data_IF_599406522372
#
_entry.id   IF_599406522372
#
_cell.length_a   1.000
_cell.length_b   1.000
_cell.length_c   1.000
_cell.angle_alpha   90.00
_cell.angle_beta   90.00
_cell.angle_gamma   90.00
#
_symmetry.space_group_name_H-M   'P 1'
#
loop_
_entity.id
_entity.type
_entity.pdbx_description
1 polymer ?
#
# COMPACT_ATOMS: atom_id res chain seq x y z
N UNK A 1 41.10 -7.74 -17.87
CA UNK A 1 40.18 -7.84 -18.77
C UNK A 1 38.94 -6.88 -18.27
N UNK A 2 38.64 -6.17 -19.00
CA UNK A 2 37.57 -4.70 -18.43
C UNK A 2 36.79 -5.16 -20.21
N UNK A 3 35.54 -5.80 -19.45
CA UNK A 3 34.38 -5.79 -20.54
C UNK A 3 33.33 -4.08 -20.18
N UNK A 4 33.52 -3.71 -21.21
CA UNK A 4 32.38 -2.47 -21.22
C UNK A 4 31.05 -3.07 -21.45
N UNK A 5 29.60 -3.05 -21.27
CA UNK A 5 28.47 -3.01 -21.61
C UNK A 5 27.99 -1.75 -21.74
N UNK A 6 27.64 -1.51 -23.18
CA UNK A 6 27.13 -0.48 -23.73
C UNK A 6 25.72 -0.14 -23.59
N UNK A 7 24.41 0.33 -22.81
CA UNK A 7 23.57 0.78 -23.25
C UNK A 7 22.89 1.87 -24.19
N UNK A 8 22.26 1.24 -24.97
CA UNK A 8 21.37 1.93 -26.05
C UNK A 8 20.43 2.57 -25.69
N UNK A 9 20.26 3.80 -25.69
CA UNK A 9 18.96 4.97 -25.73
C UNK A 9 18.31 5.31 -26.96
N UNK A 10 16.51 4.75 -26.70
CA UNK A 10 16.32 4.97 -27.92
C UNK A 10 14.82 5.85 -27.29
N UNK A 11 15.37 7.48 -28.06
CA UNK A 11 14.36 8.20 -27.81
C UNK A 11 13.30 8.18 -29.01
N UNK A 12 12.32 8.26 -28.92
CA UNK A 12 11.14 9.01 -29.76
C UNK A 12 10.60 10.57 -28.90
N UNK A 13 10.74 11.01 -29.96
CA UNK A 13 10.52 12.74 -30.16
C UNK A 13 8.97 12.23 -31.04
N UNK A 14 8.21 13.05 -29.82
CA UNK A 14 6.46 13.30 -31.22
C UNK A 14 6.54 14.66 -31.30
N UNK A 15 6.16 15.15 -31.99
CA UNK A 15 5.95 16.35 -32.37
C UNK A 15 4.11 16.75 -32.26
N UNK A 16 3.43 17.80 -31.76
CA UNK A 16 2.50 18.45 -31.50
C UNK A 16 1.86 18.94 -32.44
N UNK A 17 0.89 18.95 -33.46
CA UNK A 17 0.50 19.96 -33.91
C UNK A 17 -1.08 20.35 -33.61
N UNK A 18 -1.14 21.73 -33.75
CA UNK A 18 -2.39 22.12 -33.15
C UNK A 18 -3.67 22.11 -33.86
N UNK A 19 -5.11 22.39 -33.25
CA UNK A 19 -5.70 23.21 -33.58
C UNK A 19 -7.02 22.88 -34.50
N UNK A 20 -8.63 23.01 -34.60
CA UNK A 20 -9.06 24.39 -33.63
C UNK A 20 -9.94 23.92 -33.38
N UNK A 21 -11.14 24.42 -32.55
CA UNK A 21 -12.31 24.71 -31.85
C UNK A 21 -13.32 25.21 -33.07
N UNK A 22 -14.73 24.96 -33.31
CA UNK A 22 -15.40 25.99 -33.73
C UNK A 22 -16.92 25.52 -32.70
N UNK A 23 -17.93 25.91 -31.88
CA UNK A 23 -19.15 25.71 -31.90
C UNK A 23 -20.41 26.61 -32.98
N UNK A 24 -21.18 25.02 -32.66
CA UNK A 24 -22.44 26.05 -33.05
C UNK A 24 -23.69 25.24 -32.07
N UNK A 25 -24.35 25.75 -31.12
CA UNK A 25 -25.76 25.31 -30.15
C UNK A 25 -26.60 25.62 -31.31
N UNK A 26 -28.20 24.15 -31.32
CA UNK A 26 -29.48 24.38 -31.99
C UNK A 26 -29.90 23.28 -30.99
N UNK A 27 -30.98 24.21 -30.13
CA UNK A 27 -32.08 23.52 -29.46
C UNK A 27 -33.59 23.56 -29.77
N UNK A 28 -34.12 21.81 -29.94
CA UNK A 28 -35.41 21.86 -30.23
C UNK A 28 -36.25 20.69 -29.65
N UNK A 29 -36.67 20.44 -28.26
CA UNK A 29 -37.76 19.71 -27.82
C UNK A 29 -37.67 17.88 -28.35
N UNK A 30 -37.70 16.83 -27.63
CA UNK A 30 -38.85 15.89 -27.39
C UNK A 30 -39.76 15.36 -28.28
N UNK A 31 -39.95 13.82 -27.94
CA UNK A 31 -40.12 13.09 -26.55
C UNK A 31 -39.55 11.79 -27.01
N UNK A 32 -39.53 10.80 -25.82
CA UNK A 32 -38.73 9.73 -25.66
C UNK A 32 -38.98 8.24 -26.66
N UNK A 33 -38.18 7.87 -27.19
CA UNK A 33 -38.48 6.23 -27.29
C UNK A 33 -36.97 5.14 -26.74
N UNK A 34 -37.03 4.43 -26.65
CA UNK A 34 -36.19 3.97 -25.69
C UNK A 34 -34.81 3.05 -26.76
N UNK A 35 -33.91 4.33 -26.77
CA UNK A 35 -32.89 3.61 -27.85
C UNK A 35 -32.10 2.29 -27.28
N UNK A 36 -32.31 1.31 -28.07
CA UNK A 36 -31.21 0.21 -28.20
C UNK A 36 -30.20 0.80 -28.82
N UNK A 37 -29.09 0.82 -27.76
CA UNK A 37 -28.13 1.32 -28.24
C UNK A 37 -27.33 0.15 -29.56
N UNK A 38 -26.67 0.91 -30.30
CA UNK A 38 -26.35 -0.02 -31.73
C UNK A 38 -24.83 -0.86 -31.39
N UNK A 39 -25.76 -2.17 -32.04
CA UNK A 39 -24.32 -2.68 -31.83
C UNK A 39 -23.59 -2.34 -33.07
N UNK A 40 -22.18 -2.68 -32.87
CA UNK A 40 -21.55 -2.24 -33.50
C UNK A 40 -20.93 -2.76 -34.63
N UNK A 41 -21.25 -2.66 -36.15
CA UNK A 41 -21.19 -3.33 -36.98
C UNK A 41 -19.72 -3.87 -37.35
N UNK A 42 -19.16 -4.73 -38.40
CA UNK A 42 -17.82 -5.74 -38.40
C UNK A 42 -16.81 -4.95 -38.56
N UNK A 43 -17.04 -4.03 -39.78
CA UNK A 43 -16.16 -3.55 -39.69
C UNK A 43 -15.41 -2.04 -39.09
N UNK A 44 -15.81 -1.96 -37.96
CA UNK A 44 -15.47 -1.45 -36.73
C UNK A 44 -14.71 -1.79 -35.61
N UNK A 45 -14.20 -3.33 -35.71
CA UNK A 45 -13.54 -3.86 -35.07
C UNK A 45 -11.92 -3.73 -34.76
N UNK A 46 -11.53 -3.10 -33.46
CA UNK A 46 -9.85 -3.10 -33.67
C UNK A 46 -9.31 -4.16 -32.99
N UNK A 47 -8.24 -4.51 -34.09
CA UNK A 47 -7.33 -6.01 -33.48
C UNK A 47 -6.96 -5.60 -32.10
N UNK A 48 -7.07 -6.67 -30.82
CA UNK A 48 -6.76 -6.70 -29.92
C UNK A 48 -7.69 -6.74 -28.84
N UNK A 49 -8.56 -6.68 -29.20
CA UNK A 49 -9.86 -6.80 -27.59
C UNK A 49 -10.36 -7.78 -27.61
N UNK A 50 -10.97 -8.63 -26.70
CA UNK A 50 -11.73 -9.30 -26.03
C UNK A 50 -13.08 -8.56 -25.75
N UNK A 51 -14.32 -9.17 -26.77
CA UNK A 51 -15.59 -8.80 -26.42
C UNK A 51 -16.52 -10.34 -25.18
N UNK A 52 -17.28 -9.84 -24.38
CA UNK A 52 -17.89 -10.76 -23.49
C UNK A 52 -19.64 -10.78 -24.26
N UNK A 53 -20.06 -11.83 -23.33
CA UNK A 53 -21.50 -12.32 -23.82
C UNK A 53 -23.07 -10.99 -23.46
N UNK A 54 -21.92 -9.59 -22.74
CA UNK A 54 -22.51 -8.62 -21.99
C UNK A 54 -22.37 -7.73 -23.06
N UNK A 55 -21.67 -7.69 -24.29
CA UNK A 55 -20.85 -6.40 -24.76
C UNK A 55 -19.70 -5.71 -24.48
N UNK A 56 -19.42 -5.87 -23.20
CA UNK A 56 -18.36 -5.29 -22.74
C UNK A 56 -17.03 -5.61 -23.63
N UNK A 57 -16.27 -4.96 -23.35
CA UNK A 57 -14.40 -5.08 -24.86
C UNK A 57 -13.48 -4.88 -23.16
N UNK A 58 -12.74 -5.63 -23.03
CA UNK A 58 -11.36 -5.37 -22.55
C UNK A 58 -10.28 -5.21 -23.30
N UNK A 59 -9.34 -4.71 -23.28
CA UNK A 59 -7.97 -4.58 -23.69
C UNK A 59 -7.12 -5.86 -23.16
N UNK A 60 -6.52 -6.71 -24.42
CA UNK A 60 -5.86 -7.48 -23.99
C UNK A 60 -4.30 -7.31 -23.12
N UNK A 61 -4.47 -7.26 -21.51
CA UNK A 61 -3.35 -6.68 -20.70
C UNK A 61 -2.24 -8.15 -19.95
N UNK A 62 -2.98 -9.04 -20.12
CA UNK A 62 -2.10 -10.49 -19.66
C UNK A 62 -2.17 -11.72 -20.95
N UNK A 63 -1.01 -12.51 -20.35
CA UNK A 63 -1.00 -13.59 -21.40
C UNK A 63 -2.24 -14.50 -22.07
N UNK A 64 -3.42 -14.69 -20.36
CA UNK A 64 -4.45 -15.25 -21.05
C UNK A 64 -5.31 -14.78 -22.03
N UNK A 65 -5.22 -13.39 -21.89
CA UNK A 65 -6.31 -12.88 -22.90
C UNK A 65 -5.61 -12.65 -24.53
N UNK A 66 -4.09 -12.10 -24.23
CA UNK A 66 -3.17 -12.35 -25.68
C UNK A 66 -3.67 -13.63 -26.08
N UNK A 67 -3.43 -14.96 -25.62
CA UNK A 67 -4.17 -16.50 -26.05
C UNK A 67 -5.08 -16.48 -26.38
N UNK A 68 -6.05 -15.59 -25.78
CA UNK A 68 -7.67 -15.44 -26.28
C UNK A 68 -7.67 -15.09 -27.71
N UNK A 69 -7.25 -13.98 -27.75
CA UNK A 69 -7.30 -13.03 -28.61
C UNK A 69 -6.31 -13.50 -30.08
N UNK A 70 -5.61 -14.40 -29.95
CA UNK A 70 -4.59 -15.18 -31.04
C UNK A 70 -5.92 -16.35 -31.27
N UNK A 71 -6.33 -16.70 -30.62
CA UNK A 71 -7.28 -17.80 -31.14
C UNK A 71 -8.89 -17.47 -31.63
N UNK A 72 -8.85 -15.75 -31.67
CA UNK A 72 -10.21 -15.45 -32.06
C UNK A 72 -9.96 -14.67 -33.60
N UNK A 73 -8.31 -14.40 -34.00
CA UNK A 73 -7.80 -14.24 -35.00
C UNK A 73 -7.45 -15.54 -35.61
N UNK A 74 -6.84 -16.67 -35.16
CA UNK A 74 -6.70 -18.33 -35.69
C UNK A 74 -8.53 -18.49 -36.63
N UNK A 75 -9.38 -18.36 -35.53
CA UNK A 75 -10.80 -19.02 -35.94
C UNK A 75 -11.29 -18.12 -37.62
N UNK A 76 -11.00 -16.71 -37.12
CA UNK A 76 -11.40 -15.68 -38.30
C UNK A 76 -10.76 -16.31 -39.80
N UNK A 77 -9.08 -16.48 -39.47
CA UNK A 77 -8.46 -16.72 -41.04
C UNK A 77 -8.95 -18.43 -41.19
N UNK A 78 -9.72 -19.38 -40.71
CA UNK A 78 -10.33 -20.88 -40.48
C UNK A 78 -8.99 -21.57 -39.87
N UNK A 79 -7.59 -21.31 -39.70
CA UNK A 79 -6.69 -22.11 -38.89
C UNK A 79 -7.30 -22.38 -37.62
N UNK A 80 -7.87 -24.09 -37.67
CA UNK A 80 -8.41 -24.52 -36.49
C UNK A 80 -6.99 -24.85 -35.59
N UNK A 81 -6.34 -25.11 -36.35
CA UNK A 81 -4.64 -26.02 -35.65
C UNK A 81 -4.37 -24.75 -34.54
N UNK A 82 -4.21 -23.62 -35.09
CA UNK A 82 -3.56 -22.35 -34.37
C UNK A 82 -4.63 -22.01 -33.17
N UNK A 83 -5.59 -22.47 -34.21
CA UNK A 83 -6.77 -21.42 -32.87
C UNK A 83 -7.04 -22.26 -31.46
N UNK A 84 -6.61 -24.00 -31.98
CA UNK A 84 -6.69 -24.65 -30.62
C UNK A 84 -5.58 -24.79 -29.71
N UNK A 85 -4.57 -24.48 -30.52
CA UNK A 85 -2.89 -24.27 -29.78
C UNK A 85 -3.14 -23.23 -28.60
N UNK A 86 -3.61 -21.83 -29.29
CA UNK A 86 -3.61 -20.43 -28.49
C UNK A 86 -5.00 -21.16 -27.13
N UNK A 87 -6.06 -21.61 -27.64
CA UNK A 87 -6.92 -21.67 -26.41
C UNK A 87 -6.48 -22.93 -25.08
N UNK A 88 -5.77 -23.52 -25.90
CA UNK A 88 -4.27 -24.69 -24.60
C UNK A 88 -3.82 -23.77 -23.90
N UNK A 89 -3.28 -22.64 -24.52
CA UNK A 89 -1.89 -22.21 -23.85
C UNK A 89 -2.71 -20.87 -22.71
N UNK A 90 -4.01 -20.27 -23.25
CA UNK A 90 -4.69 -19.75 -22.12
C UNK A 90 -5.96 -20.92 -21.42
N UNK A 91 -5.56 -21.78 -21.44
CA UNK A 91 -6.56 -22.98 -20.11
C UNK A 91 -5.00 -22.95 -19.50
N UNK A 92 -3.80 -23.09 -19.81
CA UNK A 92 -2.73 -23.33 -18.73
C UNK A 92 -2.05 -22.07 -18.42
N UNK A 93 -2.31 -20.94 -18.63
CA UNK A 93 -2.12 -19.78 -18.08
C UNK A 93 -3.70 -19.42 -17.30
N UNK A 94 -4.24 -19.72 -16.83
CA UNK A 94 -5.84 -20.35 -16.21
C UNK A 94 -5.52 -21.17 -14.95
N UNK A 95 -4.76 -21.77 -15.46
CA UNK A 95 -4.48 -23.03 -14.17
C UNK A 95 -3.00 -22.51 -13.59
N UNK A 96 -2.43 -21.91 -14.08
CA UNK A 96 -1.11 -21.22 -13.23
C UNK A 96 -1.99 -19.91 -12.62
N UNK A 97 -2.46 -18.78 -12.73
CA UNK A 97 -3.75 -18.25 -12.30
C UNK A 97 -3.63 -19.00 -11.15
N UNK A 98 -4.56 -19.46 -11.21
CA UNK A 98 -5.17 -20.58 -9.85
C UNK A 98 -4.49 -21.23 -8.94
N UNK A 99 -3.33 -21.56 -9.53
CA UNK A 99 -2.18 -22.11 -8.88
C UNK A 99 -1.22 -21.00 -7.86
N UNK A 100 -1.09 -19.71 -8.48
CA UNK A 100 -0.46 -18.66 -8.02
C UNK A 100 -1.14 -18.43 -6.76
N UNK A 101 -3.01 -18.16 -6.78
CA UNK A 101 -3.96 -17.79 -6.00
C UNK A 101 -3.57 -18.98 -4.68
N UNK A 102 -3.32 -19.99 -4.87
CA UNK A 102 -3.71 -21.58 -4.10
C UNK A 102 -1.66 -21.28 -3.21
N UNK A 103 -0.78 -20.78 -3.82
CA UNK A 103 0.44 -20.93 -3.75
C UNK A 103 -0.20 -19.51 -2.67
N UNK A 104 -0.36 -18.46 -3.03
CA UNK A 104 -0.50 -16.99 -1.83
C UNK A 104 -1.45 -17.89 -0.48
N UNK A 105 -2.38 -18.10 -1.03
CA UNK A 105 -3.37 -18.73 0.45
C UNK A 105 -2.52 -19.28 1.21
N UNK A 106 -1.77 -19.92 0.68
CA UNK A 106 -0.58 -20.91 1.81
C UNK A 106 0.64 -20.66 2.31
N UNK A 107 0.75 -19.29 1.89
CA UNK A 107 2.22 -18.52 2.27
C UNK A 107 1.12 -17.86 3.09
N UNK A 108 0.37 -16.90 2.75
CA UNK A 108 -0.41 -16.19 4.21
C UNK A 108 -1.18 -17.14 5.68
N UNK A 109 -1.94 -18.23 5.03
CA UNK A 109 -2.11 -19.30 6.27
C UNK A 109 -0.93 -19.62 6.70
N UNK A 110 0.37 -19.63 6.11
CA UNK A 110 1.93 -19.69 7.04
C UNK A 110 1.99 -18.81 7.86
N UNK A 111 1.97 -17.60 7.23
CA UNK A 111 2.80 -16.06 7.61
C UNK A 111 1.49 -15.85 9.09
N UNK A 112 0.40 -16.21 9.45
CA UNK A 112 -0.79 -16.34 10.04
C UNK A 112 -0.97 -17.31 11.10
N UNK A 113 -0.43 -18.27 10.53
CA UNK A 113 0.37 -19.22 11.93
C UNK A 113 1.44 -18.87 12.30
N UNK A 114 2.30 -18.64 11.62
CA UNK A 114 3.39 -17.99 12.39
C UNK A 114 3.33 -16.92 13.62
N UNK A 115 2.35 -15.60 12.99
CA UNK A 115 2.37 -14.75 13.84
C UNK A 115 1.52 -15.37 14.75
N UNK A 116 0.57 -15.98 14.67
CA UNK A 116 -0.48 -16.85 15.93
C UNK A 116 0.87 -17.47 17.05
N UNK A 117 1.69 -18.36 16.43
CA UNK A 117 3.06 -18.83 17.03
C UNK A 117 3.85 -17.58 17.90
N UNK A 118 4.33 -16.84 17.20
CA UNK A 118 5.52 -15.57 17.62
C UNK A 118 4.43 -14.79 18.87
N UNK A 119 3.05 -14.83 18.87
CA UNK A 119 2.47 -13.94 19.70
C UNK A 119 2.27 -15.00 20.97
N UNK A 120 1.87 -16.42 20.58
CA UNK A 120 1.50 -17.40 21.56
C UNK A 120 3.09 -17.09 22.25
N UNK A 121 4.19 -17.70 21.74
CA UNK A 121 6.17 -17.55 22.18
C UNK A 121 6.14 -16.31 23.10
N UNK A 122 5.70 -15.13 22.84
CA UNK A 122 5.98 -14.09 23.71
C UNK A 122 5.21 -13.45 24.60
N UNK A 123 3.73 -13.95 24.81
CA UNK A 123 2.71 -13.93 26.19
C UNK A 123 3.48 -15.45 26.63
N UNK A 124 3.84 -16.16 26.68
CA UNK A 124 4.47 -17.44 27.24
C UNK A 124 5.95 -16.97 27.93
N UNK A 125 6.69 -15.93 27.47
CA UNK A 125 7.70 -15.50 27.88
C UNK A 125 7.21 -14.54 29.17
N UNK A 126 6.63 -13.96 28.69
CA UNK A 126 5.79 -12.69 29.48
C UNK A 126 5.08 -12.93 30.95
N UNK A 127 4.38 -13.99 30.18
CA UNK A 127 3.82 -14.73 31.55
C UNK A 127 5.21 -15.24 32.57
N UNK A 128 5.97 -16.08 32.21
CA UNK A 128 6.95 -16.14 33.29
C UNK A 128 7.79 -15.77 33.65
N UNK A 129 7.76 -13.82 33.39
CA UNK A 129 8.16 -12.74 33.54
C UNK A 129 7.66 -12.19 34.66
N UNK A 130 6.28 -12.11 34.67
CA UNK A 130 5.10 -11.86 35.29
C UNK A 130 5.32 -12.63 37.07
N UNK A 131 5.42 -14.20 36.58
CA UNK A 131 5.38 -15.03 37.70
C UNK A 131 6.64 -15.05 38.57
N UNK A 132 7.63 -14.35 37.91
CA UNK A 132 9.03 -14.21 38.33
C UNK A 132 9.36 -12.98 39.37
N UNK A 133 8.59 -11.71 38.69
CA UNK A 133 8.24 -10.58 39.03
C UNK A 133 7.08 -11.02 40.64
N UNK A 134 6.21 -12.10 40.72
CA UNK A 134 5.53 -11.95 41.78
C UNK A 134 5.78 -12.72 42.54
N UNK A 135 6.73 -13.82 42.65
CA UNK A 135 7.67 -14.19 43.61
C UNK A 135 8.73 -13.18 44.41
N UNK A 136 9.02 -12.19 43.63
CA UNK A 136 9.94 -10.90 43.54
C UNK A 136 9.43 -10.09 45.16
N UNK A 137 7.80 -10.09 44.85
CA UNK A 137 7.14 -8.92 45.24
C UNK A 137 6.53 -9.61 46.42
N UNK A 138 6.47 -11.29 46.75
CA UNK A 138 5.68 -11.67 47.81
C UNK A 138 7.43 -12.27 48.59
N UNK A 139 8.41 -12.63 48.86
CA UNK A 139 9.80 -13.21 49.02
C UNK A 139 10.20 -11.16 49.69
N UNK A 140 9.47 -9.79 49.26
CA UNK A 140 9.85 -8.61 49.54
C UNK A 140 11.43 -8.40 48.49
N UNK A 141 11.76 -8.90 48.03
CA UNK A 141 12.90 -8.70 46.97
C UNK A 141 13.09 -7.66 46.22
N UNK A 142 11.89 -7.15 46.12
CA UNK A 142 12.06 -5.75 45.08
C UNK A 142 12.70 -4.95 46.15
N UNK A 143 13.87 -4.24 45.46
CA UNK A 143 14.82 -3.11 45.88
C UNK A 143 14.30 -1.86 45.17
N UNK A 144 13.45 -2.07 44.12
CA UNK A 144 13.23 -0.86 42.94
C UNK A 144 11.85 -1.32 42.14
N UNK A 145 11.07 -0.33 41.89
CA UNK A 145 9.80 -0.56 40.91
C UNK A 145 10.51 -0.90 39.50
N UNK A 146 11.45 0.21 39.10
CA UNK A 146 11.60 -0.07 37.62
C UNK A 146 11.63 -0.98 36.71
N UNK A 147 12.09 -2.62 37.14
CA UNK A 147 12.43 -3.76 36.70
C UNK A 147 10.81 -4.24 36.67
N UNK A 148 10.20 -3.86 37.42
CA UNK A 148 8.60 -4.10 37.58
C UNK A 148 7.83 -3.53 36.91
N UNK A 149 8.09 -2.37 36.80
CA UNK A 149 7.23 -1.28 35.79
C UNK A 149 7.04 -1.77 34.62
N UNK A 150 8.84 -1.83 34.05
CA UNK A 150 9.03 -2.47 32.66
C UNK A 150 8.68 -3.61 31.94
N UNK A 151 8.48 -4.71 33.31
CA UNK A 151 7.55 -6.00 33.16
C UNK A 151 6.21 -5.72 32.52
N UNK A 152 5.71 -4.56 33.98
CA UNK A 152 4.38 -4.48 33.48
C UNK A 152 3.85 -4.11 32.10
N UNK A 153 4.60 -2.69 31.80
CA UNK A 153 4.81 -2.98 30.51
C UNK A 153 4.83 -3.30 29.48
N UNK A 154 5.92 -4.47 29.33
CA UNK A 154 5.74 -4.94 28.12
C UNK A 154 4.55 -6.24 28.34
N UNK A 155 3.98 -6.18 29.27
CA UNK A 155 2.86 -7.06 29.31
C UNK A 155 1.99 -6.50 28.67
N UNK A 156 1.78 -5.34 29.50
CA UNK A 156 0.00 -3.95 29.22
C UNK A 156 0.25 -4.01 27.50
N UNK A 157 1.52 -3.93 27.09
CA UNK A 157 1.30 -3.71 25.62
C UNK A 157 1.20 -4.97 24.27
N UNK A 158 1.69 -6.23 25.05
CA UNK A 158 1.23 -7.51 24.09
C UNK A 158 -0.35 -7.49 24.18
N UNK A 159 -0.49 -7.53 25.16
CA UNK A 159 -2.10 -7.65 25.33
C UNK A 159 -2.73 -6.66 24.39
N UNK A 160 -2.27 -5.13 24.30
CA UNK A 160 -2.96 -4.30 23.65
C UNK A 160 -2.65 -4.61 22.24
N UNK A 161 -1.32 -4.41 21.55
CA UNK A 161 -0.67 -5.13 20.47
C UNK A 161 -1.57 -6.47 19.74
N UNK A 162 -2.47 -7.62 21.23
CA UNK A 162 -3.11 -8.50 20.31
C UNK A 162 -4.68 -8.17 20.44
N UNK A 163 -5.34 -7.31 21.37
CA UNK A 163 -6.43 -6.38 21.15
C UNK A 163 -6.82 -5.79 19.69
N UNK A 164 -5.63 -5.35 19.57
CA UNK A 164 -5.97 -4.58 18.97
C UNK A 164 -5.67 -4.90 17.13
N UNK A 165 -4.51 -6.22 17.42
CA UNK A 165 -4.80 -7.48 16.01
C UNK A 165 -5.98 -7.71 15.24
N UNK A 166 -7.06 -8.30 16.46
CA UNK A 166 -8.41 -8.71 16.61
C UNK A 166 -9.56 -7.16 16.22
N UNK A 167 -9.00 -5.72 16.91
CA UNK A 167 -10.18 -5.29 15.91
C UNK A 167 -10.71 -5.00 14.28
N UNK A 168 -11.73 -4.24 14.07
CA UNK A 168 -12.05 -4.16 12.80
C UNK A 168 -11.20 -3.20 11.81
N UNK A 169 -11.22 -2.95 10.69
CA UNK A 169 -10.12 -1.58 9.67
C UNK A 169 -11.22 -0.53 10.25
N UNK A 170 -12.56 -0.53 10.03
CA UNK A 170 -13.07 1.00 10.48
C UNK A 170 -12.59 1.78 11.77
N UNK A 171 -12.38 1.11 12.67
CA UNK A 171 -11.97 1.20 14.56
C UNK A 171 -10.54 1.62 13.98
N UNK A 172 -9.77 1.14 13.09
CA UNK A 172 -7.85 0.94 12.70
C UNK A 172 -8.41 2.31 11.54
N UNK A 173 -8.70 2.75 11.04
CA UNK A 173 -8.73 3.56 10.09
C UNK A 173 -8.44 5.17 10.97
N UNK A 174 -9.52 5.22 12.03
CA UNK A 174 -9.20 6.29 12.81
C UNK A 174 -8.03 6.75 13.20
N UNK A 175 -7.31 6.03 13.23
CA UNK A 175 -5.65 6.42 14.18
C UNK A 175 -4.70 6.28 12.93
N UNK A 176 -4.79 5.97 11.82
CA UNK A 176 -3.70 6.09 10.82
C UNK A 176 -3.27 7.36 10.77
N UNK A 177 -3.86 8.43 11.02
CA UNK A 177 -2.70 9.84 10.81
C UNK A 177 -2.46 9.86 12.23
N UNK A 178 -2.37 9.05 13.28
CA UNK A 178 -1.68 9.37 14.51
C UNK A 178 -0.38 9.65 14.29
N UNK A 179 0.35 8.80 13.74
CA UNK A 179 1.79 8.65 13.77
C UNK A 179 2.34 10.47 13.15
N UNK A 180 1.70 10.31 11.90
CA UNK A 180 1.93 11.81 11.04
C UNK A 180 1.52 13.07 12.51
N UNK A 181 0.17 12.70 12.85
CA UNK A 181 -0.02 14.18 13.94
C UNK A 181 1.66 14.01 15.25
N UNK A 182 2.14 13.03 15.19
CA UNK A 182 3.34 13.21 16.27
C UNK A 182 4.58 13.78 15.76
N UNK A 183 4.12 13.01 14.59
CA UNK A 183 5.96 13.46 13.34
C UNK A 183 5.44 15.12 13.53
N UNK A 184 4.50 15.82 13.54
CA UNK A 184 3.78 17.44 13.28
C UNK A 184 4.51 18.48 14.57
N UNK A 185 4.06 17.55 15.65
CA UNK A 185 4.42 17.18 16.97
C UNK A 185 5.55 17.34 17.22
N UNK A 186 6.48 16.53 17.30
CA UNK A 186 8.14 16.29 17.14
C UNK A 186 8.53 17.67 16.34
N UNK A 187 8.39 17.95 15.59
CA UNK A 187 8.98 19.04 14.51
C UNK A 187 8.76 20.69 15.20
N UNK A 188 7.65 20.60 15.26
CA UNK A 188 7.32 21.85 16.47
C UNK A 188 7.99 21.87 17.85
N UNK A 189 8.07 20.91 18.30
CA UNK A 189 8.86 20.80 19.22
C UNK A 189 10.03 20.81 19.45
N UNK A 190 10.87 20.35 18.53
CA UNK A 190 12.60 20.39 17.86
C UNK A 190 12.68 22.23 17.39
N UNK A 191 12.53 22.66 16.59
CA UNK A 191 12.04 24.38 16.16
C UNK A 191 11.95 25.35 17.76
N UNK A 192 11.71 24.69 18.24
CA UNK A 192 11.06 25.32 19.64
C UNK A 192 12.60 25.14 20.59
N UNK A 193 13.10 24.14 20.14
CA UNK A 193 14.64 23.55 20.99
C UNK A 193 13.91 22.45 22.35
N UNK A 194 12.74 22.04 22.27
CA UNK A 194 12.22 21.56 23.51
C UNK A 194 12.41 20.06 22.98
N UNK A 195 13.77 19.45 22.71
CA UNK A 195 13.99 18.47 22.72
C UNK A 195 13.42 16.67 23.01
N UNK A 196 13.31 17.07 24.23
CA UNK A 196 13.25 16.04 25.33
C UNK A 196 11.56 15.83 24.94
N UNK A 197 10.72 17.02 24.38
CA UNK A 197 9.06 16.70 23.89
C UNK A 197 9.37 16.01 22.65
N UNK A 198 9.86 16.89 22.05
CA UNK A 198 10.32 15.74 20.61
C UNK A 198 10.45 14.67 20.37
N UNK A 199 11.71 14.30 21.48
CA UNK A 199 11.52 12.74 21.29
C UNK A 199 10.57 11.82 21.81
N UNK A 200 9.90 12.43 22.86
CA UNK A 200 8.86 11.78 23.11
C UNK A 200 7.42 11.76 22.34
N UNK A 201 7.15 12.92 21.96
CA UNK A 201 6.47 12.86 20.29
C UNK A 201 6.88 11.62 19.34
N UNK A 202 7.92 11.47 18.96
CA UNK A 202 8.92 10.66 18.33
C UNK A 202 8.04 8.76 18.50
N UNK A 203 8.94 8.85 20.20
CA UNK A 203 8.20 7.64 20.99
C UNK A 203 6.64 7.05 20.16
N UNK A 204 5.81 8.23 20.85
CA UNK A 204 4.49 8.19 20.74
C UNK A 204 4.04 7.90 19.09
N UNK A 205 4.94 8.11 18.23
CA UNK A 205 4.37 8.02 16.48
C UNK A 205 4.99 6.58 16.39
N UNK A 206 6.48 6.27 16.85
CA UNK A 206 6.76 5.11 17.11
C UNK A 206 6.29 3.45 17.75
N UNK A 207 5.06 3.90 18.12
CA UNK A 207 4.30 2.91 19.30
C UNK A 207 2.53 2.87 18.24
N UNK A 208 2.62 3.79 17.41
CA UNK A 208 1.57 3.08 15.94
C UNK A 208 2.34 2.43 14.96
N UNK A 209 3.37 2.66 14.70
CA UNK A 209 4.11 2.12 13.15
C UNK A 209 4.54 0.83 14.24
N UNK A 210 4.76 0.59 15.53
CA UNK A 210 5.16 -1.23 16.00
C UNK A 210 3.66 -1.70 16.13
N UNK A 211 2.16 -1.18 16.22
CA UNK A 211 1.41 -1.21 15.85
C UNK A 211 1.08 -2.00 14.57
N UNK A 212 0.91 -1.29 13.88
CA UNK A 212 1.11 -1.84 12.03
C UNK A 212 1.92 -2.51 12.27
N UNK A 213 3.23 -2.50 12.34
CA UNK A 213 3.91 -3.86 12.21
C UNK A 213 3.64 -5.24 12.54
N UNK A 214 2.46 -5.35 13.75
CA UNK A 214 2.22 -6.41 14.23
C UNK A 214 1.17 -7.17 13.03
N UNK A 215 -0.07 -6.16 12.42
CA UNK A 215 -0.69 -6.27 11.51
C UNK A 215 -0.31 -6.98 10.49
N UNK A 216 0.98 -6.48 9.96
CA UNK A 216 1.41 -6.85 8.65
C UNK A 216 2.12 -8.03 8.39
N UNK A 217 2.55 -8.48 7.40
CA UNK A 217 3.50 -9.68 6.82
C UNK A 217 4.44 -9.21 6.05
N UNK A 218 5.25 -10.22 6.15
CA UNK A 218 6.39 -10.55 5.04
C UNK A 218 7.39 -9.16 4.88
N UNK A 219 7.53 -8.52 3.99
CA UNK A 219 8.65 -7.12 3.50
C UNK A 219 7.74 -6.07 4.09
N UNK A 220 6.58 -6.29 4.15
CA UNK A 220 5.85 -5.03 4.96
C UNK A 220 6.24 -4.83 6.51
N UNK A 221 6.17 -6.23 6.76
CA UNK A 221 6.80 -6.00 8.64
C UNK A 221 7.84 -5.57 8.43
N UNK A 222 9.03 -6.51 7.89
CA UNK A 222 10.00 -6.02 7.36
C UNK A 222 10.66 -4.74 7.66
N UNK A 223 9.47 -3.74 6.77
CA UNK A 223 9.81 -2.17 6.40
C UNK A 223 9.18 -1.75 7.40
N UNK A 224 8.34 -1.72 8.09
CA UNK A 224 8.03 -1.17 9.57
C UNK A 224 8.72 -0.84 10.78
N UNK A 225 9.48 -2.57 10.84
CA UNK A 225 10.25 -2.65 11.84
C UNK A 225 11.82 -2.10 11.70
N UNK A 226 12.08 -2.20 10.32
CA UNK A 226 13.33 -0.92 10.06
C UNK A 226 13.15 0.40 10.52
N UNK A 227 11.81 1.01 10.07
CA UNK A 227 11.74 2.45 10.31
C UNK A 227 11.17 2.10 11.79
N UNK A 228 10.66 1.31 12.50
CA UNK A 228 10.56 1.78 14.23
C UNK A 228 12.37 2.06 14.56
N UNK A 229 13.05 1.16 14.37
CA UNK A 229 14.54 1.29 14.53
C UNK A 229 15.29 2.56 14.46
N UNK A 230 14.70 3.06 13.24
CA UNK A 230 15.39 4.47 13.20
C UNK A 230 14.60 5.37 13.55
N UNK A 231 12.93 5.10 14.06
CA UNK A 231 12.70 6.18 14.88
C UNK A 231 13.14 6.53 16.61
N UNK A 232 13.06 5.05 16.61
CA UNK A 232 14.42 4.95 17.71
C UNK A 232 15.49 5.43 18.18
N UNK A 233 16.48 5.36 17.53
CA UNK A 233 17.47 5.70 17.12
C UNK A 233 17.27 7.43 16.80
N UNK A 234 16.53 7.81 16.33
CA UNK A 234 15.89 9.74 16.51
C UNK A 234 15.45 10.15 17.58
N UNK A 235 14.83 9.63 18.55
CA UNK A 235 14.50 9.92 19.79
C UNK A 235 15.58 9.88 20.36
N UNK A 236 16.43 8.64 20.66
CA UNK A 236 17.53 8.69 21.56
C UNK A 236 18.70 10.26 20.96
N UNK A 237 18.94 10.42 19.77
CA UNK A 237 19.58 11.71 19.43
C UNK A 237 19.18 13.25 19.76
N UNK A 238 17.41 13.24 19.82
CA UNK A 238 16.66 14.40 20.43
C UNK A 238 17.27 14.23 21.70
N UNK A 239 17.23 12.98 22.94
CA UNK A 239 17.28 13.18 24.55
C UNK A 239 18.95 13.78 24.34
N UNK A 240 19.37 13.22 23.86
CA UNK A 240 20.92 13.25 23.74
C UNK A 240 21.56 15.07 23.34
N UNK A 241 20.44 15.60 22.63
CA UNK A 241 20.54 17.02 21.73
C UNK A 241 21.21 16.64 20.35
N UNK A 242 21.88 15.37 20.14
CA UNK A 242 22.77 15.41 19.16
C UNK A 242 22.46 15.29 17.71
N UNK A 243 21.10 15.60 17.60
CA UNK A 243 20.04 16.09 16.02
C UNK A 243 20.51 17.06 15.59
N UNK A 244 20.93 17.03 14.73
CA UNK A 244 21.64 18.66 14.02
C UNK A 244 20.45 19.32 13.27
N UNK A 245 19.60 18.75 12.44
CA UNK A 245 18.72 19.39 11.76
C UNK A 245 17.02 19.03 11.96
N UNK A 246 16.48 19.86 10.86
CA UNK A 246 14.78 19.67 11.07
C UNK A 246 14.76 19.02 9.54
N UNK A 247 16.25 18.82 8.75
CA UNK A 247 15.59 18.25 7.21
C UNK A 247 16.01 16.50 8.11
N UNK A 248 16.72 16.16 9.53
CA UNK A 248 17.50 14.69 9.50
C UNK A 248 15.76 14.25 9.87
N UNK A 249 15.26 15.29 10.35
CA UNK A 249 14.07 14.72 11.37
C UNK A 249 12.62 14.48 10.23
N UNK A 250 12.62 15.26 9.17
CA UNK A 250 11.88 15.28 7.87
C UNK A 250 12.19 14.17 7.17
N UNK A 251 13.23 13.59 6.76
CA UNK A 251 13.68 12.32 6.41
C UNK A 251 13.36 10.90 6.88
N UNK A 252 13.32 11.27 8.03
CA UNK A 252 13.02 9.90 8.82
C UNK A 252 11.77 10.00 8.83
N UNK A 253 10.83 11.12 9.22
CA UNK A 253 10.02 11.08 8.91
C UNK A 253 8.54 10.83 7.42
N UNK A 254 9.99 11.07 6.56
CA UNK A 254 8.97 10.67 5.39
C UNK A 254 9.05 9.58 4.83
N UNK A 255 10.17 8.42 5.15
CA UNK A 255 11.35 6.87 5.63
C UNK A 255 9.79 5.97 5.81
N UNK A 256 9.12 6.79 7.59
CA UNK A 256 8.10 6.35 7.86
C UNK A 256 6.95 5.93 7.67
N UNK A 257 6.37 7.56 7.05
CA UNK A 257 5.11 7.39 6.28
C UNK A 257 4.88 6.60 5.19
N UNK A 258 6.04 6.63 4.30
CA UNK A 258 6.37 5.47 2.78
C UNK A 258 6.25 4.12 3.40
N UNK A 259 7.08 3.73 4.57
CA UNK A 259 7.02 2.19 4.70
C UNK A 259 5.40 2.02 5.40
N UNK A 260 4.51 3.20 5.74
CA UNK A 260 3.57 2.90 6.69
C UNK A 260 2.33 2.84 5.68
N UNK A 261 2.11 3.38 4.13
CA UNK A 261 1.91 3.35 2.88
C UNK A 261 1.83 2.31 2.23
N UNK A 262 3.52 1.95 2.20
CA UNK A 262 3.24 0.27 1.78
C UNK A 262 2.64 -0.69 2.22
N UNK A 263 2.59 -0.62 3.58
CA UNK A 263 2.09 -1.96 4.32
C UNK A 263 0.65 -1.86 4.22
N UNK A 264 -0.46 -0.33 4.22
CA UNK A 264 -1.70 -0.30 3.78
C UNK A 264 -1.83 -0.77 2.38
N UNK A 265 -1.10 -0.32 1.40
CA UNK A 265 -1.29 -0.55 -0.23
C UNK A 265 -1.34 -2.10 -0.39
N UNK A 266 -0.55 -3.63 0.61
CA UNK A 266 -0.35 -4.27 0.60
C UNK A 266 -1.66 -5.15 1.31
N UNK A 267 -2.06 -4.54 2.12
CA UNK A 267 -2.97 -5.04 2.90
C UNK A 267 -4.81 -4.35 2.54
N UNK A 268 -4.32 -3.46 1.61
CA UNK A 268 -5.66 -3.38 0.61
C UNK A 268 -5.30 -4.17 -0.33
N UNK A 269 -4.28 -4.87 -1.22
CA UNK A 269 -4.36 -5.97 -1.48
C UNK A 269 -4.61 -7.18 -1.59
N UNK A 270 -4.78 -7.50 -0.17
CA UNK A 270 -4.82 -8.81 0.24
C UNK A 270 -5.52 -8.71 0.42
N UNK A 271 -6.64 -7.65 1.08
CA UNK A 271 -8.37 -7.64 0.91
C UNK A 271 -9.06 -7.25 0.14
N UNK A 272 -8.70 -7.00 -1.04
CA UNK A 272 -8.74 -6.75 -2.48
C UNK A 272 -9.29 -8.40 -2.97
N UNK A 273 -8.16 -9.46 -2.56
CA UNK A 273 -8.00 -10.64 -3.15
C UNK A 273 -9.04 -11.57 -2.57
N UNK A 274 -9.68 -10.91 -1.43
CA UNK A 274 -10.71 -11.59 -0.56
C UNK A 274 -11.74 -11.13 -1.03
N UNK A 275 -12.04 -10.33 -1.71
CA UNK A 275 -13.42 -9.61 -2.12
C UNK A 275 -13.99 -9.20 -0.76
N UNK A 276 -12.82 -9.01 0.32
CA UNK A 276 -13.29 -7.58 1.22
C UNK A 276 -12.95 -6.58 1.21
N UNK A 277 -14.28 -5.77 -0.14
CA UNK A 277 -14.00 -4.58 -0.73
C UNK A 277 -13.97 -3.41 0.14
N UNK A 278 -14.70 -3.21 1.30
CA UNK A 278 -14.78 -2.46 2.30
C UNK A 278 -13.86 -1.79 2.86
N UNK A 279 -12.67 -3.35 3.23
CA UNK A 279 -12.04 -3.14 3.97
C UNK A 279 -10.64 -2.61 3.21
N UNK A 280 -10.35 -2.99 1.96
CA UNK A 280 -9.46 -2.93 0.95
C UNK A 280 -9.49 -1.43 0.54
N UNK A 281 -11.32 -0.90 0.70
CA UNK A 281 -11.31 0.94 -0.04
C UNK A 281 -10.33 1.25 1.36
N UNK A 282 -11.04 0.82 2.91
CA UNK A 282 -9.74 1.85 4.21
C UNK A 282 -8.59 1.84 3.84
N UNK A 283 -7.78 0.71 3.97
CA UNK A 283 -6.48 0.30 3.61
C UNK A 283 -5.78 1.39 2.14
N UNK A 284 -6.40 0.97 1.11
CA UNK A 284 -6.10 2.04 0.03
C UNK A 284 -6.24 3.58 0.64
N UNK A 285 -7.16 4.11 1.14
CA UNK A 285 -6.92 5.78 1.70
C UNK A 285 -6.09 5.59 2.77
N UNK A 286 -5.63 4.63 3.78
CA UNK A 286 -4.82 4.87 4.57
C UNK A 286 -3.43 4.85 3.88
N UNK A 287 -2.99 4.04 2.51
CA UNK A 287 -2.11 3.89 1.76
C UNK A 287 -1.70 5.40 1.02
N UNK A 288 -3.01 5.92 0.50
CA UNK A 288 -3.39 7.65 -0.06
C UNK A 288 -2.81 8.69 1.35
N UNK A 289 -3.03 8.39 2.52
CA UNK A 289 -2.91 9.39 3.65
C UNK A 289 -1.27 9.30 3.62
N UNK A 290 -0.88 7.61 3.73
CA UNK A 290 0.65 7.89 4.04
C UNK A 290 1.44 8.81 2.81
N UNK A 291 1.05 8.06 1.83
CA UNK A 291 1.93 8.70 0.43
C UNK A 291 2.20 10.09 0.12
N UNK A 292 0.71 10.79 0.99
CA UNK A 292 0.92 12.55 0.87
C UNK A 292 1.42 13.04 1.80
N UNK A 293 2.02 12.22 3.30
CA UNK A 293 2.66 13.03 4.52
C UNK A 293 3.40 12.63 4.06
N UNK A 294 4.35 11.38 3.61
CA UNK A 294 5.70 10.96 3.23
C UNK A 294 6.03 12.21 2.27
N UNK A 295 5.38 12.78 1.22
CA UNK A 295 5.72 13.87 -0.19
C UNK A 295 5.77 15.20 0.85
N UNK A 296 4.87 15.48 1.32
CA UNK A 296 4.81 16.74 2.13
C UNK A 296 6.42 16.68 3.09
N UNK A 297 6.93 15.67 3.81
CA UNK A 297 8.01 16.12 4.59
C UNK A 297 9.15 16.08 2.95
N UNK A 298 9.09 15.42 2.02
CA UNK A 298 10.11 15.38 1.31
C UNK A 298 9.87 16.68 0.65
N UNK A 299 8.66 17.40 0.82
CA UNK A 299 8.58 18.75 0.02
C UNK A 299 7.86 18.99 -1.22
N UNK A 300 7.27 20.11 -1.49
CA UNK A 300 6.40 21.15 -2.17
C UNK A 300 5.76 20.07 -3.59
N UNK A 301 7.09 19.96 -4.28
CA UNK A 301 7.26 19.42 -5.70
C UNK A 301 7.09 18.15 -5.67
N UNK A 302 7.39 16.84 -4.83
CA UNK A 302 6.88 16.02 -4.04
C UNK A 302 5.31 15.91 -3.67
N UNK A 303 5.12 16.90 -2.68
CA UNK A 303 3.55 16.58 -2.44
C UNK A 303 2.80 16.76 -3.58
N UNK A 304 3.26 17.86 -5.19
CA UNK A 304 2.14 18.02 -6.01
C UNK A 304 2.34 17.05 -6.86
N UNK A 305 3.32 16.18 -7.00
CA UNK A 305 3.94 15.09 -7.96
C UNK A 305 2.86 14.10 -7.30
N UNK A 306 2.73 13.52 -5.73
CA UNK A 306 1.81 12.59 -5.50
C UNK A 306 0.26 12.91 -5.74
N UNK A 307 -0.20 14.52 -5.90
CA UNK A 307 -1.01 14.71 -5.16
C UNK A 307 -2.64 14.56 -6.24
N UNK A 308 -2.48 14.16 -7.43
CA UNK A 308 -3.22 13.28 -8.70
C UNK A 308 -3.42 11.97 -8.22
N UNK A 309 -2.49 11.22 -7.96
CA UNK A 309 -2.54 9.66 -7.13
C UNK A 309 -3.54 9.60 -5.78
N UNK A 310 -3.05 10.27 -5.18
CA UNK A 310 -4.10 10.47 -3.81
C UNK A 310 -5.08 10.37 -3.60
N UNK A 311 -5.67 11.70 -4.73
CA UNK A 311 -7.12 12.01 -5.07
C UNK A 311 -7.42 11.09 -5.30
N UNK A 312 -7.12 10.40 -6.81
CA UNK A 312 -7.83 9.17 -7.44
C UNK A 312 -8.21 7.71 -6.50
N UNK A 313 -6.99 7.88 -5.97
CA UNK A 313 -7.18 6.39 -4.20
C UNK A 313 -8.00 6.42 -3.69
N UNK A 314 -8.11 8.03 -3.10
CA UNK A 314 -9.09 7.76 -1.65
C UNK A 314 -10.74 8.05 -2.78
N UNK A 315 -10.97 8.63 -4.08
CA UNK A 315 -11.98 8.21 -4.48
C UNK A 315 -12.43 7.03 -5.10
N UNK A 316 -11.58 5.87 -5.30
CA UNK A 316 -11.89 4.76 -5.59
C UNK A 316 -11.88 4.44 -3.99
N UNK A 317 -11.50 4.33 -3.14
CA UNK A 317 -11.55 3.89 -1.78
C UNK A 317 -12.66 4.11 -1.01
N UNK A 318 -13.60 5.44 -1.34
CA UNK A 318 -14.84 5.85 -1.37
C UNK A 318 -15.85 5.11 -1.63
N UNK A 319 -15.31 4.87 -2.60
CA UNK A 319 -16.71 3.68 -3.70
C UNK A 319 -16.21 2.30 -3.18
N UNK A 320 -15.72 1.66 -2.71
CA UNK A 320 -15.18 0.08 -2.13
C UNK A 320 -15.41 0.37 -0.30
N UNK A 321 -15.63 1.63 0.00
CA UNK A 321 -16.02 1.57 1.56
C UNK A 321 -17.65 1.78 1.73
N UNK A 322 -18.11 2.73 0.08
CA UNK A 322 -19.94 2.64 0.33
C UNK A 322 -19.93 1.53 -0.19
N UNK A 323 -19.78 0.47 -0.72
CA UNK A 323 -20.33 -0.54 -1.87
C UNK A 323 -20.79 0.50 -3.32
N UNK A 324 -20.34 1.43 -3.34
CA UNK A 324 -20.55 2.56 -4.96
C UNK A 324 -20.24 1.81 -5.53
N UNK A 325 -20.77 1.66 -6.75
CA UNK A 325 -20.39 1.24 -8.43
C UNK A 325 -18.63 1.32 -8.71
N UNK A 326 -18.04 0.60 -9.15
CA UNK A 326 -16.94 0.86 -9.55
C UNK A 326 -16.10 0.35 -10.92
N UNK A 327 -15.34 0.40 -11.87
CA UNK A 327 -15.13 -0.45 -12.94
C UNK A 327 -13.78 -1.27 -12.56
N UNK A 328 -13.91 -2.51 -12.97
CA UNK A 328 -12.61 -3.45 -13.00
C UNK A 328 -11.40 -2.75 -13.29
N UNK A 329 -11.03 -1.73 -14.15
CA UNK A 329 -10.02 -1.30 -14.34
C UNK A 329 -9.25 0.08 -13.80
N UNK A 330 -10.55 1.03 -13.46
CA UNK A 330 -10.42 1.70 -12.26
C UNK A 330 -9.46 1.37 -11.38
N UNK A 331 -10.30 0.24 -10.34
CA UNK A 331 -8.93 -0.48 -9.88
C UNK A 331 -8.13 -1.03 -9.61
N UNK A 332 -7.72 -1.27 -11.10
CA UNK A 332 -6.24 -1.74 -11.22
C UNK A 332 -5.48 -0.43 -11.51
N UNK A 333 -6.01 0.29 -12.00
CA UNK A 333 -5.06 1.80 -12.68
C UNK A 333 -4.79 2.15 -11.40
N UNK A 334 -5.28 2.37 -10.26
CA UNK A 334 -5.70 2.93 -9.22
C UNK A 334 -4.26 2.46 -7.94
N UNK A 335 -4.12 0.74 -7.90
CA UNK A 335 -3.39 0.19 -7.55
C UNK A 335 -2.01 0.25 -8.07
N UNK A 336 -1.94 0.23 -9.62
CA UNK A 336 -0.67 0.51 -10.26
C UNK A 336 -0.18 1.87 -9.88
N UNK A 337 -0.99 3.06 -10.02
CA UNK A 337 -0.33 4.22 -9.76
C UNK A 337 -0.15 4.71 -8.55
N UNK A 338 -1.08 3.83 -7.38
CA UNK A 338 -0.34 4.47 -6.36
C UNK A 338 1.32 3.42 -5.96
N UNK A 339 1.07 2.04 -6.71
CA UNK A 339 2.58 1.43 -6.88
C UNK A 339 3.61 1.79 -7.45
N UNK A 340 3.73 2.83 -8.33
CA UNK A 340 4.38 3.56 -9.01
C UNK A 340 4.85 4.62 -7.83
N UNK A 341 3.64 5.77 -7.59
CA UNK A 341 4.41 6.78 -7.27
C UNK A 341 4.60 6.10 -5.64
N UNK A 342 4.54 5.63 -4.94
CA UNK A 342 5.62 5.24 -4.01
C UNK A 342 6.88 4.31 -4.51
N UNK A 343 6.66 3.57 -5.28
CA UNK A 343 8.36 3.73 -5.55
C UNK A 343 9.36 4.23 -5.87
N UNK A 344 8.41 5.32 -6.61
CA UNK A 344 9.36 6.88 -7.01
C UNK A 344 10.11 7.59 -5.48
N UNK A 345 8.62 7.79 -5.02
CA UNK A 345 9.04 8.54 -3.37
C UNK A 345 10.03 7.79 -2.65
N UNK A 346 9.91 6.32 -2.53
CA UNK A 346 11.01 5.52 -1.63
C UNK A 346 12.71 5.93 -2.65
N UNK A 347 12.84 6.10 -3.89
CA UNK A 347 13.74 7.03 -4.18
C UNK A 347 14.59 7.63 -3.83
N UNK A 348 13.11 8.74 -3.65
CA UNK A 348 13.61 10.49 -3.55
C UNK A 348 13.96 10.35 -1.88
N UNK A 349 13.54 9.46 -1.12
CA UNK A 349 13.84 9.68 0.25
C UNK A 349 14.99 8.94 0.81
N UNK A 350 15.27 7.78 0.23
CA UNK A 350 16.97 6.85 0.29
C UNK A 350 17.68 7.91 -0.68
N UNK A 351 17.86 8.61 -1.46
CA UNK A 351 18.66 9.42 -2.70
C UNK A 351 19.37 10.56 -1.81
N UNK A 352 18.67 11.32 -0.96
CA UNK A 352 18.92 12.42 -0.03
C UNK A 352 20.24 12.18 0.83
N UNK A 353 21.44 11.34 0.20
CA UNK A 353 22.80 11.40 0.48
C UNK A 353 23.75 11.63 -0.75
N UNK A 354 23.61 12.63 -1.18
CA UNK A 354 24.63 13.27 -1.88
C UNK A 354 24.40 14.47 -2.46
N UNK A 355 24.22 15.44 -1.99
CA UNK A 355 24.88 16.58 -2.13
C UNK A 355 25.65 17.58 -1.03
#
# INVERSE_FOLDING_TARGET
>A
MKTSMTFVCSAVVLTLLQAPLTASAQAASTPSTADSQPSLTADQKPIGWIEFDDATVTPVLDDFSIHLAAARTALAQKDHAQAAKALRAASQELAAQAARVDELDRQRAAADLERAYETKVRLTALTKKLDTAADQVEAGKLSTTTALDQTLDQAARADLERRWLVTDVTTWYSVTDKPQQHFLAAMDAFVQKNYQKAADEVRKAEAYVRLNAARASGQAKAGLNAANVELEKTAQALDQGTLQSEQDLAKVFAQTNHALALAHRTQAAESWAQKAYEKAGYELKAAAHGLESAATWVGTEAKSAASTTVKAVHTLGDKLVSGGVWAKEEVAESFESLSQELAKLGLTTTSAKAK
#
